data_IF_442904540240
#
_entry.id   IF_442904540240
#
_cell.length_a   1.000
_cell.length_b   1.000
_cell.length_c   1.000
_cell.angle_alpha   90.00
_cell.angle_beta   90.00
_cell.angle_gamma   90.00
#
_symmetry.space_group_name_H-M   'P 1'
#
loop_
_entity.id
_entity.type
_entity.pdbx_description
1 polymer ?
#
# COMPACT_ATOMS: atom_id res chain seq x y z
N UNK A 1 -19.29 -4.02 13.72
CA UNK A 1 -19.37 -3.26 12.53
C UNK A 1 -18.79 -2.07 12.89
N UNK A 2 -17.01 -2.13 12.53
CA UNK A 2 -16.60 -0.82 13.43
C UNK A 2 -16.82 0.61 12.45
N UNK A 3 -16.45 1.71 13.20
CA UNK A 3 -17.22 2.92 12.94
C UNK A 3 -16.31 3.46 11.18
N UNK A 4 -17.06 4.22 10.80
CA UNK A 4 -15.77 4.48 9.52
C UNK A 4 -14.53 5.40 9.71
N UNK A 5 -15.17 6.11 10.68
CA UNK A 5 -13.38 6.62 11.16
C UNK A 5 -12.43 5.88 11.86
N UNK A 6 -12.70 4.69 12.62
CA UNK A 6 -12.14 4.20 12.65
C UNK A 6 -11.41 2.98 11.61
N UNK A 7 -12.39 2.83 10.77
CA UNK A 7 -11.42 2.25 9.65
C UNK A 7 -10.46 3.16 8.82
N UNK A 8 -11.22 4.41 8.96
CA UNK A 8 -9.81 5.42 8.11
C UNK A 8 -8.58 5.15 8.65
N UNK A 9 -8.69 5.29 10.59
CA UNK A 9 -7.75 5.72 10.61
C UNK A 9 -6.58 3.73 11.16
N UNK A 10 -7.13 2.61 10.85
CA UNK A 10 -6.78 1.65 10.13
C UNK A 10 -6.34 1.63 9.11
N UNK A 11 -6.99 1.94 7.63
CA UNK A 11 -6.57 2.10 7.01
C UNK A 11 -5.36 2.99 6.84
N UNK A 12 -4.90 4.34 7.70
CA UNK A 12 -4.03 4.93 7.58
C UNK A 12 -2.35 3.96 8.03
N UNK A 13 -2.55 3.67 9.67
CA UNK A 13 -1.80 2.78 10.09
C UNK A 13 -1.45 1.73 9.20
N UNK A 14 -1.82 0.77 8.26
CA UNK A 14 -1.56 0.01 7.24
C UNK A 14 -0.87 0.51 6.13
N UNK A 15 -1.12 1.77 5.73
CA UNK A 15 -0.77 2.41 4.65
C UNK A 15 0.88 3.05 5.04
N UNK A 16 1.14 3.75 6.31
CA UNK A 16 2.41 3.73 7.28
C UNK A 16 3.23 2.27 7.22
N UNK A 17 2.51 1.03 7.58
CA UNK A 17 3.05 0.24 7.69
C UNK A 17 3.77 -0.39 6.24
N UNK A 18 2.85 -0.41 5.62
CA UNK A 18 3.30 -0.25 3.99
C UNK A 18 4.70 -0.02 3.61
N UNK A 19 4.38 2.17 3.94
CA UNK A 19 5.55 2.40 4.12
C UNK A 19 6.77 2.03 4.59
N UNK A 20 6.27 1.60 6.27
CA UNK A 20 7.61 1.17 6.78
C UNK A 20 8.59 -0.19 5.51
N UNK A 21 7.95 -1.06 5.52
CA UNK A 21 7.79 -2.57 4.84
C UNK A 21 8.84 -1.95 3.81
N UNK A 22 8.46 -1.49 2.93
CA UNK A 22 8.87 -0.95 1.29
C UNK A 22 10.21 -0.30 1.72
N UNK A 23 10.16 0.40 2.94
CA UNK A 23 11.29 0.80 2.97
C UNK A 23 13.03 0.17 3.95
N UNK A 24 12.28 -0.73 4.65
CA UNK A 24 13.11 -1.91 4.66
C UNK A 24 13.48 -2.80 3.73
N UNK A 25 13.03 -3.22 2.63
CA UNK A 25 12.55 -4.38 1.34
C UNK A 25 12.04 -5.32 2.15
N UNK A 26 11.27 -5.44 3.22
CA UNK A 26 10.36 -6.57 3.38
C UNK A 26 9.01 -6.54 2.68
N UNK A 27 9.61 -7.10 1.10
CA UNK A 27 8.27 -7.39 0.28
C UNK A 27 7.35 -8.49 0.38
N UNK A 28 7.44 -9.32 1.30
CA UNK A 28 6.36 -9.97 2.44
C UNK A 28 5.59 -9.61 2.96
N UNK A 29 6.22 -8.84 3.95
CA UNK A 29 5.36 -8.08 4.97
C UNK A 29 4.19 -7.10 4.38
N UNK A 30 5.00 -6.05 3.17
CA UNK A 30 4.31 -5.68 2.10
C UNK A 30 3.06 -5.80 1.40
N UNK A 31 2.77 -6.98 0.91
CA UNK A 31 2.07 -7.63 0.14
C UNK A 31 0.93 -8.02 1.43
N UNK A 32 1.29 -8.94 2.71
CA UNK A 32 0.71 -8.60 3.54
C UNK A 32 -0.50 -7.54 4.16
N UNK A 33 0.21 -6.60 4.24
CA UNK A 33 -0.56 -4.97 4.47
C UNK A 33 -1.08 -4.48 3.49
N UNK A 34 -0.98 -4.73 2.45
CA UNK A 34 -1.63 -4.60 1.37
C UNK A 34 -2.97 -5.17 0.97
N UNK A 35 -2.64 -6.36 1.11
CA UNK A 35 -4.23 -7.23 1.25
C UNK A 35 -4.86 -7.22 1.86
N UNK A 36 -4.79 -7.12 3.71
CA UNK A 36 -5.56 -6.47 4.28
C UNK A 36 -5.78 -4.86 4.60
N UNK A 37 -4.99 -4.75 3.59
CA UNK A 37 -5.25 -2.47 3.46
C UNK A 37 -6.73 -2.50 2.54
N UNK A 38 -6.58 -3.52 1.05
CA UNK A 38 -7.78 -3.67 0.56
C UNK A 38 -9.17 -4.51 0.85
N UNK A 39 -9.12 -5.49 1.84
CA UNK A 39 -10.07 -5.88 2.65
C UNK A 39 -10.78 -4.66 3.07
N UNK A 40 -10.16 -4.19 3.72
CA UNK A 40 -10.62 -3.15 4.83
C UNK A 40 -11.04 -1.96 4.22
N UNK A 41 -10.68 -1.54 2.69
CA UNK A 41 -11.37 -0.65 2.14
C UNK A 41 -12.31 -0.87 1.54
N UNK A 42 -12.53 -2.36 0.67
CA UNK A 42 -13.15 -2.99 0.31
C UNK A 42 -15.18 -3.54 1.10
N UNK A 43 -14.71 -3.12 2.54
CA UNK A 43 -15.80 -3.33 3.81
C UNK A 43 -16.46 -2.13 3.72
N UNK A 44 -15.75 -1.02 3.62
CA UNK A 44 -16.52 0.46 3.32
C UNK A 44 -16.94 0.68 2.76
N UNK A 45 -18.78 1.49 2.97
CA UNK A 45 -19.77 1.94 2.22
C UNK A 45 -19.02 3.07 0.88
N UNK A 46 -19.50 2.65 -0.07
CA UNK A 46 -19.38 3.99 -1.40
C UNK A 46 -19.66 5.36 -0.65
N UNK A 47 -20.39 5.54 0.65
CA UNK A 47 -20.63 6.97 0.68
C UNK A 47 -20.32 7.29 1.89
N UNK A 48 -18.95 7.34 2.30
CA UNK A 48 -17.97 7.26 3.45
C UNK A 48 -18.39 8.68 3.81
N UNK A 49 -18.77 9.92 3.14
CA UNK A 49 -18.87 11.06 3.22
C UNK A 49 -20.44 11.69 3.80
N UNK A 50 -21.25 10.49 3.50
CA UNK A 50 -22.50 10.48 4.23
C UNK A 50 -22.58 10.14 5.36
N UNK A 51 -21.34 9.12 5.85
CA UNK A 51 -21.83 7.95 7.09
C UNK A 51 -21.32 8.94 7.98
N UNK A 52 -20.33 10.19 7.84
CA UNK A 52 -19.40 10.67 8.64
C UNK A 52 -20.04 12.17 9.59
N UNK A 53 -20.19 12.31 10.66
CA UNK A 53 -20.66 13.56 11.26
C UNK A 53 -19.65 14.94 10.96
N UNK A 54 -20.03 15.51 10.23
CA UNK A 54 -19.31 17.18 10.08
C UNK A 54 -18.33 17.71 10.97
N UNK A 55 -18.05 17.29 12.19
CA UNK A 55 -17.16 17.44 13.29
C UNK A 55 -15.99 16.88 13.24
N UNK A 56 -15.95 15.17 12.26
CA UNK A 56 -14.82 14.72 11.81
C UNK A 56 -14.66 14.29 10.37
N UNK A 57 -14.98 15.03 10.01
CA UNK A 57 -14.89 15.02 8.22
C UNK A 57 -13.59 15.74 8.05
N UNK A 58 -12.80 16.53 8.81
CA UNK A 58 -11.81 17.48 8.63
C UNK A 58 -10.86 16.25 9.05
N UNK A 59 -10.81 15.45 10.23
CA UNK A 59 -9.89 14.16 10.57
C UNK A 59 -9.87 13.49 9.46
N UNK A 60 -11.09 13.12 8.84
CA UNK A 60 -10.99 11.77 7.87
C UNK A 60 -10.68 12.36 6.58
N UNK A 61 -10.84 13.43 5.95
CA UNK A 61 -9.77 13.90 5.16
C UNK A 61 -8.63 13.92 5.37
N UNK A 62 -7.90 14.42 6.40
CA UNK A 62 -6.84 14.27 7.06
C UNK A 62 -5.82 13.03 7.08
N UNK A 63 -6.91 11.84 7.02
CA UNK A 63 -6.33 10.49 7.01
C UNK A 63 -6.36 9.72 5.88
N UNK A 64 -6.95 10.24 4.96
CA UNK A 64 -7.29 9.90 3.27
C UNK A 64 -5.79 10.32 3.06
N UNK A 65 -5.88 11.61 3.23
CA UNK A 65 -4.50 12.38 2.47
C UNK A 65 -3.18 11.93 2.76
N UNK A 66 -3.42 11.31 4.24
CA UNK A 66 -2.17 10.89 5.06
C UNK A 66 -1.76 8.92 4.30
N UNK A 67 -2.98 8.71 3.99
CA UNK A 67 -2.62 7.43 3.35
C UNK A 67 -2.03 7.20 1.44
N UNK A 68 -2.93 8.74 0.66
CA UNK A 68 -2.62 9.05 -0.25
C UNK A 68 -0.84 9.57 -0.55
N UNK A 69 -0.33 10.24 0.61
CA UNK A 69 0.97 10.49 0.69
C UNK A 69 2.23 9.34 1.04
N UNK A 70 1.41 8.59 1.80
CA UNK A 70 1.94 6.91 1.78
C UNK A 70 2.28 5.75 0.77
N UNK A 71 1.29 5.98 -0.03
CA UNK A 71 1.16 5.37 -1.32
C UNK A 71 2.02 6.02 -2.28
N UNK A 72 2.56 7.21 -2.53
CA UNK A 72 3.14 8.29 -3.46
C UNK A 72 4.52 8.26 -3.00
N UNK A 73 4.98 7.76 -1.55
CA UNK A 73 6.10 7.13 -1.02
C UNK A 73 6.40 5.89 -1.46
N UNK A 74 5.49 4.86 -1.50
CA UNK A 74 5.38 3.30 -1.72
C UNK A 74 5.91 2.77 -3.26
N UNK A 75 5.60 3.89 -3.89
CA UNK A 75 5.13 3.72 -5.62
C UNK A 75 6.46 3.49 -6.16
N UNK A 76 7.66 4.64 -5.81
CA UNK A 76 9.00 4.56 -6.41
C UNK A 76 9.74 3.24 -5.50
N UNK A 77 9.65 2.75 -5.14
CA UNK A 77 10.64 1.64 -4.12
C UNK A 77 9.87 0.09 -4.53
N UNK A 78 8.53 -0.01 -5.10
CA UNK A 78 8.29 -0.83 -5.34
C UNK A 78 8.07 -1.42 -7.04
N UNK A 79 8.43 0.09 -7.88
CA UNK A 79 8.73 0.42 -9.24
C UNK A 79 10.08 -0.11 -9.33
N UNK A 80 11.14 0.17 -8.18
CA UNK A 80 12.66 -0.15 -8.56
C UNK A 80 12.58 -1.36 -8.10
N UNK A 81 12.12 -1.76 -7.19
CA UNK A 81 12.47 -3.00 -7.17
C UNK A 81 11.76 -4.15 -8.35
N UNK A 82 10.40 -4.53 -8.56
CA UNK A 82 9.97 -4.85 -10.14
C UNK A 82 11.01 -4.69 -10.80
N UNK A 83 11.44 -3.74 -11.58
CA UNK A 83 12.73 -3.17 -12.62
C UNK A 83 13.88 -4.24 -12.14
N UNK A 84 14.59 -4.24 -11.06
CA UNK A 84 15.76 -5.17 -10.51
C UNK A 84 15.10 -6.59 -10.97
N UNK A 85 14.33 -6.96 -10.53
CA UNK A 85 13.82 -8.76 -10.92
C UNK A 85 13.64 -8.34 -12.08
N UNK A 86 13.10 -7.83 -12.98
CA UNK A 86 13.34 -7.95 -13.91
C UNK A 86 14.50 -8.16 -15.14
N UNK A 87 15.48 -7.67 -14.69
CA UNK A 87 16.83 -7.66 -15.14
C UNK A 87 17.85 -8.87 -14.61
N UNK A 88 16.86 -9.26 -13.43
CA UNK A 88 17.83 -11.00 -12.93
C UNK A 88 17.13 -11.55 -13.81
N UNK A 89 15.56 -11.78 -13.59
CA UNK A 89 14.93 -12.37 -14.25
C UNK A 89 15.47 -13.11 -15.77
N UNK A 90 15.78 -11.76 -17.17
CA UNK A 90 16.25 -11.81 -18.21
C UNK A 90 17.90 -12.01 -17.90
N UNK A 91 18.40 -11.83 -17.23
CA UNK A 91 19.72 -12.66 -16.96
C UNK A 91 19.42 -13.84 -16.52
N UNK A 92 19.11 -15.01 -15.77
CA UNK A 92 18.67 -16.16 -15.53
C UNK A 92 18.40 -17.09 -16.67
N UNK A 93 17.18 -16.57 -17.58
CA UNK A 93 17.20 -16.65 -18.69
C UNK A 93 18.34 -16.97 -19.99
N UNK A 94 18.40 -15.99 -19.76
CA UNK A 94 19.66 -15.64 -21.11
C UNK A 94 20.81 -16.99 -20.88
N UNK A 95 20.93 -17.32 -19.99
CA UNK A 95 21.59 -18.97 -19.85
C UNK A 95 23.56 -18.62 -19.90
N UNK A 96 24.55 -19.12 -19.55
CA UNK A 96 25.51 -19.13 -19.99
C UNK A 96 25.64 -19.29 -21.10
N UNK A 97 26.15 -18.47 -22.55
CA UNK A 97 26.34 -19.01 -23.87
C UNK A 97 27.03 -20.19 -23.87
N UNK A 98 26.49 -21.22 -23.62
CA UNK A 98 27.72 -22.41 -24.39
C UNK A 98 28.43 -22.18 -25.67
N UNK A 99 29.98 -21.50 -25.30
CA UNK A 99 30.98 -21.39 -26.20
C UNK A 99 31.15 -22.46 -26.85
N UNK A 100 30.65 -22.57 -27.59
CA UNK A 100 31.10 -23.89 -28.37
C UNK A 100 32.15 -23.80 -29.66
#
# INVERSE_FOLDING_TARGET
MTSPLAALQQLAALSEAMRGAAGSGDWETLAEHEAARRALADSLPASLSGSLPAAVQAKARALIEACQRCDADVRPLVDARLNELRVVLRAARAGPQADT
#
